data_IF_006641376932
#
_entry.id   IF_006641376932
#
_cell.length_a   1.000
_cell.length_b   1.000
_cell.length_c   1.000
_cell.angle_alpha   90.00
_cell.angle_beta   90.00
_cell.angle_gamma   90.00
#
_symmetry.space_group_name_H-M   'P 1'
#
loop_
_entity.id
_entity.type
_entity.pdbx_description
1 polymer ?
#
# COMPACT_ATOMS: atom_id res chain seq x y z
N UNK A 1 -25.61 -17.11 -18.43
CA UNK A 1 -26.28 -17.83 -17.51
C UNK A 1 -27.92 -18.18 -18.11
N UNK A 2 -28.15 -19.78 -17.96
CA UNK A 2 -28.95 -20.30 -18.48
C UNK A 2 -30.00 -20.83 -17.46
N UNK A 3 -31.33 -20.69 -17.29
CA UNK A 3 -32.20 -21.21 -16.47
C UNK A 3 -32.71 -22.96 -16.75
N UNK A 4 -32.89 -23.64 -16.17
CA UNK A 4 -33.29 -25.07 -16.28
C UNK A 4 -34.90 -25.11 -15.48
N UNK A 5 -35.45 -24.36 -15.32
CA UNK A 5 -37.16 -24.60 -14.43
C UNK A 5 -36.44 -23.94 -13.41
N UNK A 6 -36.14 -24.64 -12.01
CA UNK A 6 -35.75 -24.28 -10.74
C UNK A 6 -34.13 -23.89 -10.23
N UNK A 7 -33.66 -23.89 -11.15
CA UNK A 7 -32.24 -23.61 -10.74
C UNK A 7 -31.47 -22.59 -11.63
N UNK A 8 -30.85 -21.81 -11.24
CA UNK A 8 -29.66 -21.02 -11.69
C UNK A 8 -28.54 -21.53 -12.28
N UNK A 9 -27.83 -22.30 -13.51
CA UNK A 9 -26.71 -22.73 -13.63
C UNK A 9 -26.00 -21.64 -14.23
N UNK A 10 -24.69 -21.63 -13.53
CA UNK A 10 -23.21 -21.61 -14.50
C UNK A 10 -23.04 -22.21 -15.21
N UNK A 11 -23.50 -21.99 -16.89
CA UNK A 11 -23.03 -22.84 -18.32
C UNK A 11 -21.39 -21.88 -18.09
N UNK A 12 -20.49 -23.04 -18.23
CA UNK A 12 -19.55 -22.31 -18.31
C UNK A 12 -19.39 -22.00 -19.68
N UNK A 13 -19.11 -21.21 -20.30
CA UNK A 13 -18.77 -20.87 -21.57
C UNK A 13 -17.01 -21.38 -21.48
N UNK A 14 -17.01 -22.35 -22.91
CA UNK A 14 -15.93 -22.83 -23.18
C UNK A 14 -14.92 -22.15 -23.68
N UNK A 15 -15.21 -20.49 -23.59
CA UNK A 15 -14.03 -19.99 -23.61
C UNK A 15 -13.99 -18.78 -22.16
N UNK A 16 -13.15 -19.70 -21.19
CA UNK A 16 -12.75 -18.92 -20.31
C UNK A 16 -12.62 -17.02 -20.42
N UNK A 17 -13.20 -16.69 -21.03
CA UNK A 17 -12.55 -14.67 -21.09
C UNK A 17 -13.49 -13.90 -20.12
N UNK A 18 -12.57 -13.52 -19.34
CA UNK A 18 -13.04 -12.46 -18.75
C UNK A 18 -12.60 -13.24 -17.49
N UNK A 19 -12.67 -14.79 -16.62
CA UNK A 19 -12.46 -15.09 -15.81
C UNK A 19 -10.86 -14.78 -15.41
N UNK A 20 -10.08 -14.98 -14.20
CA UNK A 20 -8.49 -14.73 -13.71
C UNK A 20 -8.53 -16.02 -13.86
N UNK A 21 -7.44 -16.33 -14.67
CA UNK A 21 -6.59 -17.91 -14.85
C UNK A 21 -5.82 -18.20 -14.02
N UNK A 22 -5.19 -16.89 -13.32
CA UNK A 22 -4.82 -16.81 -11.51
C UNK A 22 -3.96 -15.91 -11.21
N UNK A 23 -4.02 -15.71 -10.05
CA UNK A 23 -3.64 -14.06 -8.97
C UNK A 23 -2.02 -14.48 -8.68
N UNK A 24 -1.23 -13.76 -8.65
CA UNK A 24 0.21 -13.70 -8.56
C UNK A 24 -0.24 -12.45 -7.46
N UNK A 25 0.79 -12.56 -6.22
CA UNK A 25 0.68 -11.91 -5.14
C UNK A 25 2.28 -11.69 -5.07
N UNK A 26 2.89 -10.06 -4.91
CA UNK A 26 4.32 -10.02 -4.38
C UNK A 26 4.43 -8.91 -2.94
N UNK A 27 5.08 -9.39 -2.26
CA UNK A 27 5.04 -8.49 -0.80
C UNK A 27 7.11 -8.08 -0.61
N UNK A 28 7.67 -8.76 -1.93
CA UNK A 28 8.92 -8.27 -2.24
C UNK A 28 9.32 -8.15 -3.56
N UNK A 29 10.59 -7.41 -3.85
CA UNK A 29 11.10 -7.35 -5.16
C UNK A 29 11.62 -9.01 -6.03
N UNK A 30 10.47 -9.16 -7.20
CA UNK A 30 10.45 -9.72 -8.15
C UNK A 30 10.65 -10.06 -9.32
N UNK A 31 10.34 -10.98 -9.82
CA UNK A 31 10.05 -10.81 -11.31
C UNK A 31 9.14 -11.67 -11.79
N UNK A 32 8.15 -11.22 -12.62
CA UNK A 32 6.60 -11.71 -12.88
C UNK A 32 7.11 -12.10 -14.71
N UNK A 33 7.38 -13.38 -14.18
CA UNK A 33 7.11 -14.30 -15.67
C UNK A 33 5.67 -14.89 -15.54
N UNK A 34 5.61 -14.89 -17.52
CA UNK A 34 3.68 -14.84 -17.80
C UNK A 34 4.19 -16.77 -17.97
N UNK A 35 2.74 -16.83 -17.18
CA UNK A 35 1.58 -18.49 -17.43
C UNK A 35 1.76 -18.46 -18.75
N UNK A 36 1.60 -19.67 -19.17
CA UNK A 36 1.15 -20.31 -20.45
C UNK A 36 -0.34 -19.58 -20.66
N UNK A 37 -0.41 -19.17 -21.85
CA UNK A 37 -1.91 -18.83 -22.65
C UNK A 37 -2.13 -17.52 -21.80
N UNK A 38 -1.49 -16.69 -20.93
CA UNK A 38 -1.99 -15.60 -20.47
C UNK A 38 -1.55 -14.79 -21.33
N UNK A 39 -2.93 -13.60 -21.74
CA UNK A 39 -2.84 -12.70 -23.16
C UNK A 39 -2.75 -11.36 -22.20
N UNK A 40 -3.73 -11.26 -21.03
CA UNK A 40 -3.77 -9.68 -20.76
C UNK A 40 -3.44 -10.03 -19.22
N UNK A 41 -3.16 -8.93 -18.53
CA UNK A 41 -3.32 -8.99 -16.66
C UNK A 41 -3.63 -7.41 -16.28
N UNK A 42 -4.52 -7.44 -15.41
CA UNK A 42 -4.94 -6.72 -14.03
C UNK A 42 -4.03 -6.63 -13.19
N UNK A 43 -3.01 -5.56 -13.37
CA UNK A 43 -2.02 -5.14 -12.18
C UNK A 43 -2.31 -3.76 -11.29
N UNK A 44 -2.24 -4.44 -9.89
CA UNK A 44 -2.71 -3.43 -9.01
C UNK A 44 -0.85 -3.41 -8.56
N UNK A 45 -0.72 -1.95 -7.96
CA UNK A 45 0.62 -1.20 -7.56
C UNK A 45 0.23 -0.42 -6.18
N UNK A 46 0.82 -1.08 -4.95
CA UNK A 46 0.56 -0.12 -3.81
C UNK A 46 2.06 0.19 -3.23
N UNK A 47 2.07 1.78 -2.98
CA UNK A 47 3.57 1.93 -2.59
C UNK A 47 3.29 1.58 -0.95
N UNK A 48 4.53 2.01 -0.46
CA UNK A 48 5.10 1.53 1.29
C UNK A 48 4.89 2.67 1.80
N UNK A 49 4.02 2.80 2.95
CA UNK A 49 3.46 3.76 3.75
C UNK A 49 4.66 4.64 4.45
N UNK A 50 4.97 5.44 5.22
CA UNK A 50 5.62 6.47 5.84
C UNK A 50 6.14 5.70 7.19
N UNK A 51 7.31 6.41 8.03
CA UNK A 51 7.29 5.90 9.29
C UNK A 51 6.62 7.53 10.23
N UNK A 52 6.02 7.12 11.58
CA UNK A 52 5.61 8.09 12.16
C UNK A 52 7.04 8.75 13.29
N UNK A 53 6.60 9.73 14.31
CA UNK A 53 7.62 10.08 14.77
C UNK A 53 7.01 10.35 16.08
N UNK A 54 8.04 10.38 17.38
CA UNK A 54 7.77 10.25 18.69
C UNK A 54 7.21 11.70 19.39
N UNK A 55 6.66 12.66 18.84
CA UNK A 55 6.25 13.53 19.03
C UNK A 55 4.55 13.89 18.46
N UNK A 56 3.86 12.90 17.84
CA UNK A 56 2.31 13.31 17.68
C UNK A 56 2.44 13.41 16.14
N UNK A 57 3.42 12.92 15.63
CA UNK A 57 3.46 13.04 13.89
C UNK A 57 3.27 12.17 13.23
N UNK A 58 2.21 11.80 12.65
CA UNK A 58 2.21 10.24 12.37
C UNK A 58 2.49 10.24 10.28
N UNK A 59 3.06 8.82 10.34
CA UNK A 59 3.08 8.89 8.30
C UNK A 59 2.16 8.74 7.10
N UNK A 60 2.29 9.15 5.80
CA UNK A 60 1.46 9.25 5.25
C UNK A 60 1.05 7.45 4.60
N UNK A 61 0.34 7.38 3.87
CA UNK A 61 -0.12 5.79 3.13
C UNK A 61 0.52 6.23 1.95
N UNK A 62 0.86 4.99 1.45
CA UNK A 62 1.62 5.12 -0.06
C UNK A 62 0.12 5.07 -0.65
N UNK A 63 0.63 5.45 -2.51
CA UNK A 63 -0.56 5.79 -3.38
C UNK A 63 -0.60 3.94 -3.86
N UNK A 64 -2.13 4.20 -4.69
CA UNK A 64 -2.16 3.16 -5.48
C UNK A 64 -2.63 3.56 -6.53
N UNK A 65 -1.92 2.40 -7.69
CA UNK A 65 -2.29 2.73 -8.71
C UNK A 65 -2.58 1.36 -9.65
N UNK A 66 -3.92 1.00 -10.64
CA UNK A 66 -3.99 -0.22 -11.56
C UNK A 66 -4.05 0.25 -12.90
N UNK A 67 -3.50 -0.78 -13.46
CA UNK A 67 -3.58 -1.08 -15.21
C UNK A 67 -3.89 -2.39 -15.70
N UNK A 68 -4.40 -2.49 -16.66
CA UNK A 68 -4.78 -3.57 -17.91
C UNK A 68 -3.90 -3.47 -18.46
N UNK A 69 -3.17 -4.60 -19.08
CA UNK A 69 -1.73 -4.58 -19.66
C UNK A 69 -1.94 -6.00 -20.79
N UNK A 70 -1.75 -5.62 -21.91
CA UNK A 70 -2.02 -6.48 -23.06
C UNK A 70 -0.56 -7.07 -22.69
N UNK A 71 -0.48 -8.49 -22.51
CA UNK A 71 0.76 -9.20 -22.58
C UNK A 71 1.24 -10.19 -23.54
N UNK A 72 0.62 -10.10 -24.64
CA UNK A 72 0.85 -11.61 -25.75
C UNK A 72 2.33 -11.21 -26.27
N UNK A 73 3.05 -10.45 -26.08
CA UNK A 73 4.07 -10.19 -26.64
C UNK A 73 5.14 -10.04 -25.81
N UNK A 74 4.78 -10.30 -23.93
CA UNK A 74 6.06 -10.09 -23.00
C UNK A 74 6.00 -11.04 -22.16
N UNK A 75 7.21 -11.61 -22.23
CA UNK A 75 7.79 -12.88 -21.47
C UNK A 75 7.72 -12.65 -20.28
N UNK A 76 8.34 -11.36 -19.43
CA UNK A 76 8.22 -11.22 -17.65
C UNK A 76 8.50 -9.86 -18.10
N UNK A 77 8.02 -9.37 -16.36
CA UNK A 77 8.40 -7.90 -16.33
C UNK A 77 8.88 -8.41 -14.57
N UNK A 78 9.62 -6.70 -14.47
CA UNK A 78 10.41 -6.57 -13.05
C UNK A 78 9.49 -6.31 -12.54
N UNK A 79 9.50 -6.60 -11.32
CA UNK A 79 8.50 -6.43 -9.69
C UNK A 79 9.53 -5.53 -9.27
N UNK A 80 8.91 -4.68 -8.37
CA UNK A 80 9.56 -3.66 -7.41
C UNK A 80 8.45 -3.75 -6.63
N UNK A 81 8.62 -3.73 -4.98
CA UNK A 81 7.86 -3.11 -3.83
C UNK A 81 8.44 -2.98 -2.87
N UNK A 82 7.68 -1.39 -2.67
CA UNK A 82 7.86 -0.32 -1.99
C UNK A 82 8.35 -0.78 -0.49
N UNK A 83 9.43 -0.78 -0.08
CA UNK A 83 9.41 -1.43 1.75
C UNK A 83 9.53 0.02 2.43
N UNK A 84 8.45 -0.38 3.97
CA UNK A 84 8.11 0.25 4.80
C UNK A 84 9.36 2.18 4.79
N UNK A 85 8.61 2.93 5.27
CA UNK A 85 9.06 4.05 6.26
C UNK A 85 9.52 3.42 7.32
N UNK A 86 10.97 3.83 8.25
CA UNK A 86 11.00 3.55 9.23
C UNK A 86 10.64 4.71 10.26
N UNK A 87 9.79 4.24 11.24
CA UNK A 87 9.21 5.40 12.55
C UNK A 87 10.58 5.81 13.11
N UNK A 88 10.81 7.04 13.68
CA UNK A 88 12.01 7.84 14.54
C UNK A 88 11.14 7.80 15.89
N UNK A 89 11.93 8.49 16.78
CA UNK A 89 12.23 9.12 17.95
C UNK A 89 11.86 10.52 18.03
N UNK A 90 12.10 11.40 19.61
CA UNK A 90 11.30 12.75 19.17
C UNK A 90 11.85 13.69 18.44
N UNK A 91 13.55 13.55 17.81
CA UNK A 91 13.94 14.61 17.37
C UNK A 91 14.15 14.11 15.46
N UNK A 92 14.04 13.20 15.44
CA UNK A 92 14.17 12.96 14.13
C UNK A 92 13.36 13.21 13.19
N UNK A 93 13.49 13.40 11.66
CA UNK A 93 12.39 12.38 10.47
C UNK A 93 12.15 11.15 10.19
N UNK A 94 10.95 10.80 10.37
CA UNK A 94 10.67 9.40 10.11
C UNK A 94 11.02 9.30 8.46
N UNK A 95 11.23 8.17 8.30
CA UNK A 95 11.61 7.50 6.84
C UNK A 95 10.24 7.69 5.97
N UNK A 96 10.47 7.74 4.68
CA UNK A 96 9.56 7.70 3.55
C UNK A 96 9.00 6.37 3.25
N UNK A 97 8.13 6.19 2.86
CA UNK A 97 7.53 4.29 2.29
C UNK A 97 8.45 4.69 0.96
N UNK A 98 8.72 3.54 0.26
CA UNK A 98 9.07 3.12 -0.90
C UNK A 98 8.29 3.03 -2.09
N UNK A 99 8.58 3.42 -3.44
CA UNK A 99 7.67 3.19 -4.60
C UNK A 99 7.85 1.67 -4.80
N UNK A 100 6.61 1.34 -5.06
CA UNK A 100 5.90 -0.12 -5.80
C UNK A 100 6.14 0.20 -7.84
N UNK A 101 6.57 -0.83 -8.08
CA UNK A 101 5.91 -0.97 -9.46
C UNK A 101 5.85 -2.08 -10.27
N UNK A 102 5.54 -2.73 -11.06
CA UNK A 102 5.51 -3.37 -12.34
C UNK A 102 5.73 -2.95 -14.08
N UNK A 103 7.58 -3.00 -13.65
CA UNK A 103 7.92 -2.52 -14.64
C UNK A 103 7.48 -1.08 -15.00
N UNK A 104 7.19 -0.55 -16.22
CA UNK A 104 6.55 0.54 -16.65
C UNK A 104 5.28 0.82 -16.98
N UNK A 105 4.22 -0.44 -16.23
CA UNK A 105 2.80 -0.31 -16.52
C UNK A 105 2.22 -0.20 -15.67
N UNK A 106 2.73 -0.05 -14.10
CA UNK A 106 2.35 0.65 -13.08
C UNK A 106 2.89 0.71 -12.35
N UNK A 107 3.10 2.21 -11.83
CA UNK A 107 4.01 2.20 -10.67
C UNK A 107 3.14 3.50 -9.64
N UNK A 108 3.16 2.84 -7.76
CA UNK A 108 2.52 3.91 -6.97
C UNK A 108 3.91 4.32 -6.08
N UNK A 109 4.08 5.54 -5.72
CA UNK A 109 4.94 6.36 -4.67
C UNK A 109 4.30 6.00 -3.28
N UNK A 110 5.34 6.20 -2.43
CA UNK A 110 5.20 6.02 -1.01
C UNK A 110 5.05 7.04 -0.05
N UNK A 111 4.13 7.02 0.34
CA UNK A 111 3.60 8.01 1.47
C UNK A 111 4.78 8.42 2.46
N UNK A 112 4.74 10.10 2.27
CA UNK A 112 6.03 10.66 3.70
C UNK A 112 5.92 10.01 4.93
N UNK A 113 6.72 9.99 5.34
CA UNK A 113 7.50 10.18 6.81
C UNK A 113 7.28 11.13 7.64
N UNK A 114 6.78 11.03 8.97
CA UNK A 114 6.82 12.20 9.66
C UNK A 114 7.86 12.67 9.86
N UNK A 115 7.58 14.76 9.88
CA UNK A 115 8.36 15.69 10.27
C UNK A 115 8.29 16.41 11.02
N UNK A 116 8.97 16.81 12.33
CA UNK A 116 8.67 17.04 13.24
C UNK A 116 9.44 19.16 13.27
N UNK A 117 9.49 19.20 12.11
CA UNK A 117 9.88 20.06 11.56
C UNK A 117 8.57 21.39 11.11
N UNK A 118 7.42 20.80 10.55
CA UNK A 118 6.35 20.53 9.71
C UNK A 118 5.30 20.72 10.78
N UNK A 119 5.56 21.68 12.21
CA UNK A 119 4.61 20.94 13.36
C UNK A 119 3.26 21.00 13.31
N UNK A 120 2.56 20.91 11.98
CA UNK A 120 0.96 21.14 11.95
C UNK A 120 0.54 20.21 10.88
N UNK A 121 0.96 20.41 9.83
CA UNK A 121 0.86 19.63 8.73
C UNK A 121 0.93 18.06 8.47
N UNK A 122 -0.07 17.23 8.98
CA UNK A 122 0.46 15.95 8.40
C UNK A 122 0.98 15.40 7.36
N UNK A 123 2.03 14.34 7.27
CA UNK A 123 2.82 13.57 6.30
C UNK A 123 1.62 13.75 5.00
N UNK A 124 2.32 13.91 3.99
CA UNK A 124 1.54 13.83 2.35
C UNK A 124 1.25 12.25 1.95
N UNK A 125 0.19 11.78 1.54
CA UNK A 125 -0.09 10.58 0.73
C UNK A 125 1.02 10.75 0.22
N UNK A 126 1.24 8.90 -0.70
CA UNK A 126 1.91 9.07 -1.67
C UNK A 126 1.11 9.06 -2.62
N UNK A 127 2.61 9.74 -3.90
CA UNK A 127 1.80 10.03 -5.49
C UNK A 127 1.81 8.66 -6.31
N UNK A 128 0.35 8.72 -6.95
CA UNK A 128 0.02 7.52 -7.96
C UNK A 128 1.02 8.39 -8.97
N UNK A 129 1.88 7.42 -9.40
CA UNK A 129 2.93 8.04 -10.60
C UNK A 129 2.68 7.69 -12.05
N UNK A 130 1.73 5.75 -12.46
CA UNK A 130 1.92 5.59 -13.28
C UNK A 130 0.64 4.31 -13.41
N UNK A 131 -0.33 4.04 -13.98
CA UNK A 131 -1.35 3.61 -14.10
C UNK A 131 -2.84 4.08 -14.85
N UNK A 132 -3.57 2.95 -15.19
CA UNK A 132 -5.23 3.79 -15.47
C UNK A 132 -6.02 4.00 -14.87
N UNK A 133 -5.94 3.76 -13.35
CA UNK A 133 -6.25 4.07 -12.20
C UNK A 133 -5.41 4.57 -11.36
N UNK A 134 -5.69 5.83 -10.58
CA UNK A 134 -4.77 6.45 -9.83
C UNK A 134 -5.63 7.07 -8.55
N UNK A 135 -5.30 6.52 -7.21
CA UNK A 135 -5.37 7.13 -6.25
C UNK A 135 -4.28 7.28 -5.40
N UNK A 136 -4.15 8.56 -4.74
CA UNK A 136 -3.50 9.32 -3.69
C UNK A 136 -3.32 8.49 -2.57
N UNK A 137 -2.62 8.07 -1.66
CA UNK A 137 -2.18 7.87 -0.46
C UNK A 137 -2.98 8.94 0.70
N UNK A 138 -3.82 8.22 1.45
CA UNK A 138 -4.08 8.97 2.73
C UNK A 138 -2.99 9.79 3.38
N UNK A 139 -3.44 11.14 3.18
CA UNK A 139 -2.61 11.78 4.16
C UNK A 139 -2.89 11.92 5.64
N UNK A 140 -1.28 11.71 6.71
CA UNK A 140 -1.88 11.76 8.19
C UNK A 140 -2.67 12.94 8.99
N UNK A 141 -2.43 12.73 9.93
CA UNK A 141 -2.92 13.81 10.55
C UNK A 141 -1.50 14.14 11.82
N UNK A 142 -1.42 15.86 11.36
CA UNK A 142 -0.08 16.34 13.05
C UNK A 142 -1.06 16.61 13.89
N UNK A 143 -0.57 16.48 15.33
CA UNK A 143 -1.16 17.21 16.15
C UNK A 143 -0.14 18.08 17.26
N UNK A 144 -0.97 19.69 17.30
CA UNK A 144 0.04 20.43 17.65
C UNK A 144 0.46 20.51 19.23
N UNK A 145 -0.58 20.11 20.33
CA UNK A 145 -0.56 20.56 21.84
C UNK A 145 -2.09 20.12 22.69
N UNK A 146 -1.88 19.58 23.37
CA UNK A 146 -0.69 19.18 24.37
C UNK A 146 -0.20 17.70 22.96
N UNK A 147 0.67 16.88 23.12
CA UNK A 147 1.04 15.72 22.46
C UNK A 147 -0.64 14.55 22.18
N UNK A 148 -0.86 15.30 21.08
CA UNK A 148 -2.00 13.96 21.14
C UNK A 148 -2.00 13.13 19.80
N UNK A 149 -2.10 11.86 20.02
CA UNK A 149 -1.84 10.84 19.03
C UNK A 149 -2.76 11.15 17.64
N UNK A 150 -1.76 10.68 16.77
CA UNK A 150 -1.90 11.31 15.35
C UNK A 150 -1.93 9.88 14.77
N UNK A 151 -3.31 9.14 13.99
CA UNK A 151 -3.26 8.65 13.32
C UNK A 151 -2.52 8.31 11.86
N UNK A 152 -1.90 6.67 11.69
CA UNK A 152 -1.44 7.44 10.52
C UNK A 152 -2.27 7.45 8.73
N UNK A 153 -1.90 7.25 7.95
CA UNK A 153 -2.61 7.64 6.84
C UNK A 153 -3.26 6.06 6.63
N UNK A 154 -4.25 6.22 6.03
CA UNK A 154 -4.93 4.90 5.43
C UNK A 154 -4.78 4.52 3.90
N UNK A 155 -4.39 3.50 3.78
CA UNK A 155 -4.17 2.94 2.48
C UNK A 155 -5.18 2.69 1.74
N UNK A 156 -5.38 2.20 0.57
CA UNK A 156 -6.41 1.87 -0.39
C UNK A 156 -6.70 0.30 -0.35
N UNK A 157 -5.92 -0.62 0.94
CA UNK A 157 -6.19 -1.81 1.17
C UNK A 157 -6.85 -1.79 2.90
N UNK A 158 -7.02 -0.42 3.39
CA UNK A 158 -8.30 -0.41 4.35
C UNK A 158 -6.83 0.42 5.33
N UNK A 159 -7.48 0.30 6.80
CA UNK A 159 -7.04 1.59 8.34
C UNK A 159 -5.43 1.55 8.30
N UNK A 160 -5.06 2.48 8.78
CA UNK A 160 -3.40 2.36 9.57
C UNK A 160 -3.89 2.07 11.09
N UNK A 161 -2.12 1.73 11.25
CA UNK A 161 -2.72 1.47 12.34
C UNK A 161 -2.77 2.61 13.60
N UNK A 162 -4.19 2.07 14.63
CA UNK A 162 -4.52 2.95 15.32
C UNK A 162 -3.23 3.99 16.47
N UNK A 163 -3.21 4.72 17.07
CA UNK A 163 -2.98 5.40 17.99
C UNK A 163 -2.68 4.18 19.73
N UNK A 164 -1.83 4.38 20.14
CA UNK A 164 -1.93 3.73 21.64
C UNK A 164 -1.65 5.08 22.96
N UNK A 165 -2.73 5.16 23.82
CA UNK A 165 -2.11 5.76 24.79
C UNK A 165 -1.24 4.99 25.89
N UNK A 166 -1.35 3.98 25.92
CA UNK A 166 -0.24 3.13 26.84
C UNK A 166 0.73 2.26 26.18
N UNK A 167 1.98 2.74 26.50
CA UNK A 167 3.11 2.11 26.80
C UNK A 167 3.62 1.59 25.52
N UNK A 168 5.37 1.90 25.56
CA UNK A 168 6.70 1.41 24.27
C UNK A 168 6.32 -0.01 23.33
N UNK A 169 5.18 -1.22 24.51
CA UNK A 169 5.34 -2.21 24.28
C UNK A 169 4.32 -2.68 22.66
N UNK A 170 2.89 -1.53 22.79
CA UNK A 170 1.91 -1.41 22.02
C UNK A 170 2.31 -0.66 20.57
N UNK A 171 3.30 0.07 20.46
CA UNK A 171 3.22 0.82 18.91
C UNK A 171 4.17 -0.86 17.79
N UNK A 172 4.70 -1.29 18.86
CA UNK A 172 5.37 -2.71 17.73
C UNK A 172 4.50 -3.84 17.64
N UNK A 173 3.63 -3.94 18.82
CA UNK A 173 2.67 -4.78 18.23
C UNK A 173 1.26 -4.39 17.39
N UNK A 174 1.11 -2.99 16.77
CA UNK A 174 0.27 -2.89 16.11
C UNK A 174 0.78 -2.15 14.64
N UNK A 175 1.86 -2.97 14.16
CA UNK A 175 2.13 -3.34 12.72
C UNK A 175 1.66 -4.33 12.26
N UNK A 176 0.96 -4.99 13.44
CA UNK A 176 0.33 -6.47 12.48
C UNK A 176 -0.61 -6.20 11.67
N UNK A 177 -0.97 -5.07 12.15
CA UNK A 177 -2.68 -4.79 12.39
C UNK A 177 -3.30 -3.80 10.88
N UNK A 178 -2.35 -2.85 10.87
CA UNK A 178 -2.09 -2.60 9.17
C UNK A 178 -1.69 -2.80 8.35
N UNK A 179 -3.10 -2.18 7.35
CA UNK A 179 -2.67 -2.89 5.65
C UNK A 179 -1.54 -2.36 4.82
N UNK A 180 -1.08 -3.40 3.69
CA UNK A 180 -0.67 -3.17 3.25
C UNK A 180 -0.22 -1.41 2.47
N UNK A 181 0.84 -0.85 2.44
CA UNK A 181 0.86 0.76 2.07
C UNK A 181 0.31 1.76 3.33
N UNK A 182 0.07 1.24 4.33
CA UNK A 182 -0.48 2.03 5.60
C UNK A 182 0.82 2.98 6.25
N UNK A 183 0.28 3.83 6.57
CA UNK A 183 1.06 4.98 7.56
C UNK A 183 1.99 4.46 8.77
N UNK A 184 2.57 4.64 9.49
CA UNK A 184 3.30 4.29 10.69
C UNK A 184 2.18 5.58 11.68
N UNK A 185 2.01 4.69 12.99
CA UNK A 185 1.69 5.89 13.94
C UNK A 185 2.43 6.78 14.79
N UNK A 186 2.15 7.63 15.38
CA UNK A 186 2.83 8.61 16.46
C UNK A 186 3.40 8.08 17.34
N UNK A 187 4.27 8.28 18.40
CA UNK A 187 4.70 7.80 19.00
C UNK A 187 4.26 8.91 20.48
N UNK A 188 4.53 8.90 21.85
CA UNK A 188 4.15 9.84 22.41
C UNK A 188 5.09 9.97 24.08
N UNK A 189 5.58 11.05 24.21
CA UNK A 189 6.59 11.60 25.37
C UNK A 189 7.81 11.09 24.96
N UNK A 190 8.14 11.16 23.35
CA UNK A 190 9.90 10.73 23.21
C UNK A 190 10.13 9.72 23.24
N UNK A 191 8.41 8.55 22.60
CA UNK A 191 8.52 7.07 22.35
C UNK A 191 8.86 7.25 20.62
N UNK A 192 9.16 6.31 20.13
CA UNK A 192 9.61 5.86 18.82
C UNK A 192 8.30 6.16 18.43
N UNK A 193 8.09 6.67 17.21
CA UNK A 193 6.84 6.36 16.29
C UNK A 193 6.56 5.09 15.73
N UNK A 194 5.55 4.94 14.97
CA UNK A 194 5.46 3.16 14.29
C UNK A 194 6.23 3.85 12.88
N UNK A 195 6.33 2.44 12.95
CA UNK A 195 6.96 2.39 10.99
C UNK A 195 5.56 1.91 9.98
N UNK A 196 6.07 2.43 9.13
CA UNK A 196 4.73 2.43 8.27
C UNK A 196 4.68 1.01 7.54
N UNK A 197 3.86 0.52 6.66
CA UNK A 197 3.62 -0.92 6.01
C UNK A 197 4.34 -0.62 4.60
N UNK A 198 5.05 -2.13 4.59
CA UNK A 198 5.34 -2.18 3.22
C UNK A 198 4.48 -1.98 1.95
N UNK A 199 4.69 -1.83 0.56
CA UNK A 199 3.60 -2.23 -0.23
C UNK A 199 3.28 -3.39 -0.92
N UNK A 200 2.59 -3.94 -2.02
CA UNK A 200 2.05 -5.05 -2.56
C UNK A 200 2.18 -4.66 -4.19
N UNK A 201 2.08 -5.40 -4.64
CA UNK A 201 1.81 -5.51 -6.10
C UNK A 201 1.09 -7.14 -6.21
N UNK A 202 -0.07 -6.97 -6.70
CA UNK A 202 -1.30 -8.03 -7.44
C UNK A 202 -1.40 -7.94 -8.58
N UNK A 203 -1.54 -8.70 -9.28
CA UNK A 203 -1.42 -9.44 -10.81
C UNK A 203 -2.55 -10.78 -10.16
N UNK A 204 -3.60 -9.95 -11.74
CA UNK A 204 -4.65 -10.53 -11.69
C UNK A 204 -4.64 -11.13 -13.38
N UNK A 205 -4.53 -12.60 -14.02
CA UNK A 205 -3.94 -12.94 -14.95
C UNK A 205 -5.24 -13.71 -15.70
N UNK A 206 -4.95 -13.35 -17.20
CA UNK A 206 -6.27 -13.67 -18.40
C UNK A 206 -5.82 -14.31 -19.32
N UNK A 207 -6.49 -15.33 -20.07
CA UNK A 207 -6.38 -16.24 -21.08
C UNK A 207 -6.72 -15.51 -22.39
#
# INVERSE_FOLDING_TARGET
LSTNGSQIQWVGNSTNKGIPNGISVYNGNSTWNKPSGVKRIWVKCTGGGGGGSGYGESGAAGAHTESFVDVTNINSISVTVGGAGSGTGYSGRAGNGGTSSFGNYCSSGGGQGANRRQQHDGATGGNPNQGSVRIYGGSSQGHRNPPGLGHGGCSFWGGAAPTSHRQQQWAQRHRAHAAYGAGGSSGRNNERGGDGRQGIVVVYEFI
#
